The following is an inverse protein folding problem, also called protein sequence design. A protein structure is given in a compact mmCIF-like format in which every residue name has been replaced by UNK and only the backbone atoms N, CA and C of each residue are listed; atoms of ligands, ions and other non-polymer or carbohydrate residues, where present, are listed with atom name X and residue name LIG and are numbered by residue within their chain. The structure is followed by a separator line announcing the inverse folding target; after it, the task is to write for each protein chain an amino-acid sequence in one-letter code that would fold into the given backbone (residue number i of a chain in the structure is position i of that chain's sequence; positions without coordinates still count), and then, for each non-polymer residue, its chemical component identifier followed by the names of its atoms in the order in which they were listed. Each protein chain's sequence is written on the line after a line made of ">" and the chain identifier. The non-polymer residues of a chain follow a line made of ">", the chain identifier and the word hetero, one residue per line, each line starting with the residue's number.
data_IF_227890162411
#
_entry.id   IF_227890162411
#
_cell.length_a   1.000
_cell.length_b   1.000
_cell.length_c   1.000
_cell.angle_alpha   90.00
_cell.angle_beta   90.00
_cell.angle_gamma   90.00
#
_symmetry.space_group_name_H-M   'P 1'
#
loop_
_entity.id
_entity.type
_entity.pdbx_description
1 polymer ?
#
# COMPACT_ATOMS: atom_id res chain seq x y z
N UNK A 1 15.48 14.15 20.68
CA UNK A 1 16.17 12.25 20.51
C UNK A 1 14.40 11.51 20.77
N UNK A 2 14.37 10.91 19.68
CA UNK A 2 13.43 9.66 19.53
C UNK A 2 13.51 8.40 19.19
N UNK A 3 13.43 7.18 19.16
CA UNK A 3 13.56 6.01 19.20
C UNK A 3 12.17 5.93 17.94
N UNK A 4 13.08 5.46 16.62
CA UNK A 4 12.12 4.78 15.21
C UNK A 4 12.26 3.78 15.10
N UNK A 5 11.70 2.76 14.65
CA UNK A 5 12.19 1.92 13.98
C UNK A 5 11.22 1.73 12.71
N UNK A 6 12.60 1.79 11.93
CA UNK A 6 12.05 1.81 10.24
C UNK A 6 12.35 0.36 9.41
N UNK A 7 11.51 0.62 8.59
CA UNK A 7 11.51 -0.79 7.51
C UNK A 7 10.92 -0.36 6.49
N UNK A 8 11.31 -1.01 5.72
CA UNK A 8 10.86 -0.92 3.92
C UNK A 8 9.73 -2.22 3.26
N UNK A 9 8.88 -1.37 2.13
CA UNK A 9 7.77 -2.12 1.50
C UNK A 9 8.13 -2.12 0.58
N UNK A 10 8.59 -3.36 -0.18
CA UNK A 10 8.60 -3.78 -1.46
C UNK A 10 8.11 -4.84 -1.76
N UNK A 11 7.17 -4.85 -2.65
CA UNK A 11 6.28 -6.10 -4.02
C UNK A 11 6.32 -5.39 -5.27
N UNK A 12 6.46 -7.17 -6.42
CA UNK A 12 5.76 -6.78 -7.75
C UNK A 12 4.29 -6.02 -7.86
N UNK A 13 3.84 -6.36 -6.90
CA UNK A 13 2.19 -6.10 -6.49
C UNK A 13 1.98 -5.80 -5.18
N UNK A 14 0.83 -4.31 -4.64
CA UNK A 14 0.55 -4.19 -3.43
C UNK A 14 -0.76 -3.57 -3.59
N UNK A 15 -1.60 -3.99 -2.59
CA UNK A 15 -3.36 -3.63 -2.40
C UNK A 15 -3.20 -2.66 -0.88
N UNK A 16 -3.21 -1.44 -0.50
CA UNK A 16 -3.81 -0.76 0.61
C UNK A 16 -5.56 -0.92 0.28
N UNK A 17 -5.95 -1.23 0.95
CA UNK A 17 -7.12 -1.85 0.99
C UNK A 17 -7.81 -0.29 1.25
N UNK A 18 -8.96 0.38 0.87
CA UNK A 18 -9.95 1.43 1.17
C UNK A 18 -11.40 0.93 1.13
N UNK A 19 -12.33 2.01 1.56
CA UNK A 19 -13.64 1.51 1.81
C UNK A 19 -14.46 0.75 0.25
N UNK A 20 -15.04 -0.49 0.30
CA UNK A 20 -15.30 -1.32 -0.17
C UNK A 20 -16.72 -1.54 -0.27
N UNK A 21 -17.63 -1.62 -1.43
CA UNK A 21 -19.09 -1.71 -1.40
C UNK A 21 -19.24 -2.65 -2.86
N UNK A 22 -19.69 -3.43 -2.99
CA UNK A 22 -20.00 -4.29 -3.77
C UNK A 22 -19.27 -5.65 -4.10
N UNK A 23 -19.11 -5.53 -5.51
CA UNK A 23 -17.63 -6.16 -6.03
C UNK A 23 -16.07 -5.44 -6.52
N UNK A 24 -16.34 -4.09 -6.01
CA UNK A 24 -14.88 -3.15 -6.46
C UNK A 24 -14.30 -3.38 -5.34
N UNK A 25 -13.26 -3.11 -5.06
CA UNK A 25 -11.77 -3.40 -4.23
C UNK A 25 -11.05 -2.32 -4.30
N UNK A 26 -11.39 -1.64 -4.27
CA UNK A 26 -10.62 0.11 -4.01
C UNK A 26 -8.55 -0.35 -3.72
N UNK A 27 -7.86 0.48 -3.93
CA UNK A 27 -6.21 0.67 -2.58
C UNK A 27 -5.88 1.85 -3.33
N UNK A 28 -5.48 2.41 -2.50
CA UNK A 28 -4.71 3.58 -1.76
C UNK A 28 -3.20 3.48 -2.92
N UNK A 29 -3.18 4.85 -2.71
CA UNK A 29 -1.59 4.66 -3.54
C UNK A 29 -0.53 5.29 -2.40
N UNK A 30 -0.49 4.80 -0.95
CA UNK A 30 0.26 4.34 -0.58
C UNK A 30 0.13 3.34 0.96
N UNK A 31 0.75 2.77 1.74
CA UNK A 31 0.46 1.95 2.74
C UNK A 31 -0.53 2.65 3.71
N UNK A 32 -1.58 2.16 3.99
CA UNK A 32 -2.72 2.45 4.82
C UNK A 32 -1.93 1.84 6.31
N UNK A 33 -2.64 2.94 7.46
CA UNK A 33 -1.95 2.66 8.88
C UNK A 33 -2.62 1.31 8.90
N UNK A 34 -3.86 0.50 8.77
CA UNK A 34 -4.25 -0.47 9.20
C UNK A 34 -3.47 -1.99 8.59
N UNK A 35 -3.11 -1.41 7.26
CA UNK A 35 -2.29 -2.32 6.54
C UNK A 35 -1.20 -2.80 7.20
N UNK A 36 -0.24 -1.55 7.46
CA UNK A 36 0.89 -1.54 8.21
C UNK A 36 0.60 -2.27 9.15
N UNK A 37 0.07 -1.72 10.18
CA UNK A 37 -0.47 -2.76 11.35
C UNK A 37 -1.05 -3.76 11.03
N UNK A 38 -1.52 -4.11 10.64
CA UNK A 38 -1.80 -5.83 10.56
C UNK A 38 -0.38 -6.44 9.53
N UNK A 39 0.37 -6.24 9.33
CA UNK A 39 1.82 -6.58 8.54
C UNK A 39 2.77 -6.78 10.24
N UNK A 40 2.43 -6.14 10.99
CA UNK A 40 3.48 -6.12 12.30
C UNK A 40 2.65 -7.10 13.13
N UNK A 41 1.24 -7.08 13.24
CA UNK A 41 0.61 -8.21 13.90
C UNK A 41 0.78 -9.10 13.78
N UNK A 42 0.82 -9.75 12.32
CA UNK A 42 1.11 -10.91 11.52
C UNK A 42 2.82 -11.31 12.20
N UNK A 43 3.43 -10.31 11.97
CA UNK A 43 4.98 -10.58 12.32
C UNK A 43 4.83 -10.84 13.75
N UNK A 44 4.04 -10.45 14.52
CA UNK A 44 4.28 -10.62 16.17
C UNK A 44 3.62 -12.26 16.93
N UNK A 45 2.53 -12.69 15.19
CA UNK A 45 1.68 -13.26 15.89
C UNK A 45 0.50 -13.43 16.44
N UNK A 46 0.04 -11.96 15.92
CA UNK A 46 -1.29 -11.89 16.62
C UNK A 46 -2.14 -12.40 15.97
N UNK A 47 -2.90 -13.20 16.40
CA UNK A 47 -4.76 -13.27 15.67
C UNK A 47 -5.86 -12.52 15.76
N UNK A 48 -6.57 -12.56 14.58
CA UNK A 48 -7.72 -11.98 14.44
C UNK A 48 -8.62 -11.93 15.30
N UNK A 49 -8.50 -12.97 16.64
CA UNK A 49 -9.27 -13.36 17.70
C UNK A 49 -8.88 -12.59 18.65
N UNK A 50 -7.88 -11.93 18.95
CA UNK A 50 -7.15 -11.67 19.92
C UNK A 50 -7.60 -9.81 19.80
N UNK A 51 -8.41 -9.20 20.56
CA UNK A 51 -8.51 -7.83 19.95
C UNK A 51 -8.06 -7.15 20.62
N UNK A 52 -7.74 -7.24 22.00
CA UNK A 52 -7.23 -6.83 23.33
C UNK A 52 -5.54 -6.93 22.60
N UNK A 53 -4.70 -7.67 21.64
CA UNK A 53 -3.25 -7.11 21.81
C UNK A 53 -3.35 -6.35 20.33
N UNK A 54 -4.76 -6.54 19.39
CA UNK A 54 -4.94 -5.34 18.12
C UNK A 54 -4.79 -4.20 18.88
N UNK A 55 -5.91 -3.84 19.00
CA UNK A 55 -6.51 -2.57 19.95
C UNK A 55 -4.84 -2.01 21.19
N UNK A 56 -4.27 -3.05 21.65
CA UNK A 56 -2.97 -2.15 22.28
C UNK A 56 -1.81 -1.25 20.91
N UNK A 57 -1.73 -2.34 20.03
CA UNK A 57 -1.15 -2.12 18.79
C UNK A 57 -1.12 -0.85 17.98
N UNK A 58 -2.67 -0.67 18.23
CA UNK A 58 -3.05 0.34 17.41
C UNK A 58 -2.68 1.52 18.24
N UNK A 59 -3.19 1.72 19.95
CA UNK A 59 -3.10 3.03 20.00
C UNK A 59 -1.61 3.18 20.39
N UNK A 60 -1.04 2.19 20.82
CA UNK A 60 0.86 2.43 20.98
C UNK A 60 1.77 2.49 19.97
N UNK A 61 0.88 2.48 18.94
CA UNK A 61 2.06 2.80 17.56
C UNK A 61 1.19 3.65 16.90
N UNK A 62 2.48 4.81 16.71
CA UNK A 62 2.74 5.48 15.22
C UNK A 62 3.08 5.47 14.00
N UNK A 63 2.56 5.93 12.78
CA UNK A 63 3.24 5.37 12.04
C UNK A 63 3.26 6.79 10.99
N UNK A 64 4.66 6.75 10.06
CA UNK A 64 4.94 7.50 9.27
C UNK A 64 5.32 6.62 8.34
N UNK A 65 5.19 6.86 6.57
CA UNK A 65 5.55 7.07 5.48
C UNK A 65 6.24 7.32 4.73
N UNK A 66 7.14 7.07 4.18
CA UNK A 66 7.90 7.83 3.10
C UNK A 66 7.28 6.76 1.50
N UNK A 67 6.82 7.43 0.76
CA UNK A 67 6.50 6.75 -0.54
C UNK A 67 7.77 6.86 -1.44
N UNK A 68 8.72 5.93 -1.49
CA UNK A 68 9.73 6.17 -2.65
C UNK A 68 9.66 5.74 -4.33
N UNK A 69 8.50 5.25 -4.45
CA UNK A 69 7.85 5.24 -5.68
C UNK A 69 6.14 4.31 -5.12
N UNK A 70 5.62 5.23 -6.09
CA UNK A 70 4.05 5.05 -5.83
C UNK A 70 3.41 3.99 -6.89
N UNK A 71 3.94 3.60 -7.88
CA UNK A 71 3.63 2.57 -8.59
C UNK A 71 2.55 2.60 -9.19
N UNK A 72 2.56 2.24 -10.69
CA UNK A 72 0.93 2.17 -10.82
C UNK A 72 -0.10 1.46 -10.73
N UNK A 73 -1.22 2.11 -10.95
CA UNK A 73 -2.76 1.30 -10.63
C UNK A 73 -3.05 0.24 -11.60
N UNK A 74 -3.01 -1.04 -11.35
CA UNK A 74 -3.41 -1.85 -12.04
C UNK A 74 -4.67 -2.33 -11.32
N UNK A 75 -5.97 -2.68 -12.54
CA UNK A 75 -7.37 -3.53 -11.79
C UNK A 75 -7.18 -4.92 -12.50
N UNK A 76 -7.15 -5.16 -11.90
CA UNK A 76 -7.71 -7.12 -12.21
C UNK A 76 -9.20 -6.81 -12.47
N UNK A 77 -9.71 -7.58 -13.37
CA UNK A 77 -10.64 -8.63 -13.72
C UNK A 77 -10.57 -9.84 -12.50
N UNK A 78 -10.71 -10.18 -11.66
CA UNK A 78 -11.22 -11.38 -10.82
C UNK A 78 -12.40 -11.82 -10.97
N UNK A 79 -12.84 -13.22 -11.61
CA UNK A 79 -13.69 -14.23 -11.47
C UNK A 79 -13.13 -15.19 -10.18
N UNK A 80 -14.73 -15.35 -9.55
CA UNK A 80 -14.66 -16.79 -8.82
C UNK A 80 -15.63 -17.53 -8.97
N UNK A 81 -15.58 -19.13 -9.12
CA UNK A 81 -16.77 -19.91 -9.36
C UNK A 81 -17.44 -20.16 -7.93
N UNK A 82 -18.52 -20.50 -7.80
CA UNK A 82 -18.92 -20.93 -6.03
C UNK A 82 -20.57 -21.62 -6.62
N UNK A 83 -20.59 -22.90 -6.13
CA UNK A 83 -22.23 -23.08 -6.26
C UNK A 83 -23.10 -22.25 -5.87
N UNK A 84 -24.47 -22.57 -6.31
CA UNK A 84 -24.91 -21.90 -6.06
C UNK A 84 -25.87 -21.85 -4.57
N UNK A 85 -26.60 -20.75 -3.95
CA UNK A 85 -26.62 -20.97 -2.17
C UNK A 85 -27.67 -21.86 -2.03
N UNK A 86 -27.63 -23.23 -1.04
CA UNK A 86 -27.92 -23.73 -0.89
C UNK A 86 -28.39 -24.26 0.60
N UNK A 87 -29.74 -24.10 0.97
CA UNK A 87 -30.30 -23.97 2.07
C UNK A 87 -29.53 -25.22 3.36
N UNK A 88 -29.59 -26.01 2.30
CA UNK A 88 -28.91 -27.63 2.90
C UNK A 88 -27.88 -28.50 2.22
N UNK A 89 -26.82 -27.39 1.50
CA UNK A 89 -25.99 -27.77 1.25
C UNK A 89 -24.68 -27.29 2.03
N UNK A 90 -23.90 -28.40 2.30
CA UNK A 90 -22.37 -28.01 2.88
C UNK A 90 -21.35 -28.56 2.10
N UNK A 91 -20.49 -27.65 1.64
CA UNK A 91 -19.18 -27.87 1.12
C UNK A 91 -18.53 -27.69 2.02
N UNK A 92 -17.04 -28.60 2.45
CA UNK A 92 -16.24 -28.83 3.16
C UNK A 92 -14.78 -28.01 2.88
N UNK A 93 -14.58 -28.08 1.11
CA UNK A 93 -13.40 -27.94 1.01
C UNK A 93 -13.92 -27.45 -0.57
N UNK A 94 -12.83 -25.97 -0.93
CA UNK A 94 -12.72 -26.08 -2.32
C UNK A 94 -13.22 -26.62 -3.31
N UNK A 95 -12.43 -28.19 -3.54
CA UNK A 95 -12.73 -29.02 -4.34
C UNK A 95 -14.13 -29.29 -4.47
N UNK A 96 -14.68 -29.81 -3.14
CA UNK A 96 -16.19 -29.91 -2.88
C UNK A 96 -16.97 -28.69 -3.58
N UNK A 97 -16.97 -27.36 -3.38
CA UNK A 97 -17.44 -26.26 -4.11
C UNK A 97 -17.69 -26.42 -5.67
N UNK A 98 -16.31 -26.99 -5.89
CA UNK A 98 -16.08 -27.01 -7.22
C UNK A 98 -16.58 -28.08 -8.31
N UNK A 99 -16.77 -28.86 -7.61
CA UNK A 99 -17.53 -30.34 -7.94
C UNK A 99 -19.29 -30.36 -7.86
N UNK A 100 -19.47 -29.33 -7.33
CA UNK A 100 -21.18 -28.93 -7.56
C UNK A 100 -21.76 -29.21 -8.52
N UNK A 101 -23.37 -29.73 -9.09
CA UNK A 101 -23.34 -29.90 -10.24
C UNK A 101 -23.46 -28.42 -11.52
N UNK A 102 -23.14 -27.64 -10.21
CA UNK A 102 -24.10 -26.19 -11.19
C UNK A 102 -22.90 -25.44 -10.77
N UNK A 103 -22.12 -24.43 -11.04
CA UNK A 103 -21.67 -22.88 -11.01
C UNK A 103 -22.16 -21.76 -11.35
N UNK A 104 -21.79 -20.93 -10.34
CA UNK A 104 -22.19 -19.59 -11.09
C UNK A 104 -20.77 -18.71 -10.71
N UNK A 105 -20.43 -17.71 -11.82
CA UNK A 105 -19.12 -16.71 -11.22
C UNK A 105 -19.74 -15.72 -11.04
N UNK A 106 -18.99 -15.27 -9.57
CA UNK A 106 -18.68 -14.14 -8.88
C UNK A 106 -17.70 -13.05 -9.62
N UNK A 107 -18.03 -11.52 -10.03
CA UNK A 107 -17.35 -11.14 -10.56
C UNK A 107 -16.15 -10.13 -9.48
N UNK A 108 -15.59 -9.63 -9.25
CA UNK A 108 -14.58 -8.54 -8.76
C UNK A 108 -13.88 -7.60 -9.82
N UNK A 109 -13.54 -6.74 -9.18
CA UNK A 109 -12.76 -5.79 -9.99
C UNK A 109 -11.55 -5.17 -8.49
N UNK A 110 -10.48 -5.84 -8.91
CA UNK A 110 -9.34 -5.49 -7.51
C UNK A 110 -8.48 -4.46 -7.84
N UNK A 111 -8.02 -3.05 -7.33
CA UNK A 111 -7.47 -2.75 -7.57
C UNK A 111 -5.95 -2.71 -7.02
N UNK A 112 -4.63 -2.72 -7.64
CA UNK A 112 -3.04 -3.17 -6.97
C UNK A 112 -2.12 -1.97 -7.43
N UNK A 113 -1.68 -1.79 -6.96
CA UNK A 113 -0.03 -0.80 -6.93
C UNK A 113 0.80 -1.71 -7.69
N UNK A 114 0.91 -1.44 -8.70
CA UNK A 114 2.59 -2.21 -9.32
C UNK A 114 4.28 -1.38 -9.08
N UNK A 115 4.47 -2.48 -8.80
CA UNK A 115 5.86 -1.67 -8.46
C UNK A 115 6.39 -0.60 -7.44
N UNK A 116 5.53 -0.71 -6.69
CA UNK A 116 5.26 0.45 -5.54
C UNK A 116 6.80 0.00 -4.17
N UNK A 117 7.42 1.08 -3.53
CA UNK A 117 8.14 1.20 -2.86
C UNK A 117 7.87 1.92 -1.66
N UNK A 118 8.11 1.68 -0.23
CA UNK A 118 8.02 3.02 0.59
C UNK A 118 9.13 2.24 1.62
N UNK A 119 9.25 3.08 2.60
CA UNK A 119 9.98 2.87 4.05
C UNK A 119 9.19 3.40 4.88
N UNK A 120 8.79 2.43 6.14
CA UNK A 120 7.77 2.86 7.39
C UNK A 120 9.11 3.23 8.45
N UNK A 121 8.14 3.96 9.15
CA UNK A 121 8.97 4.45 10.67
C UNK A 121 7.65 4.19 11.73
N UNK A 122 7.74 3.68 12.39
CA UNK A 122 7.23 3.25 14.28
C UNK A 122 7.88 4.35 14.75
N UNK A 123 6.68 5.05 15.76
CA UNK A 123 7.21 5.12 17.00
C UNK A 123 6.66 4.76 17.80
N UNK A 124 6.33 4.49 18.93
CA UNK A 124 5.77 3.91 19.95
C UNK A 124 5.19 5.44 21.10
N UNK A 125 4.21 5.46 21.24
CA UNK A 125 3.31 6.75 22.60
C UNK A 125 3.78 5.36 24.04
N UNK A 126 4.17 6.97 24.54
CA UNK A 126 4.52 6.33 26.50
C UNK A 126 3.64 5.33 26.90
N UNK A 127 2.24 4.82 26.20
CA UNK A 127 1.56 3.91 27.42
C UNK A 127 1.71 2.64 26.36
N UNK A 128 2.97 2.92 25.70
CA UNK A 128 2.58 1.12 24.68
C UNK A 128 3.41 0.23 25.46
N UNK A 129 2.76 -1.25 25.51
CA UNK A 129 2.81 -1.85 26.22
C UNK A 129 3.55 -3.06 25.42
N UNK A 130 4.45 -2.64 23.87
CA UNK A 130 5.04 -3.25 22.84
C UNK A 130 6.40 -2.75 22.94
N UNK A 131 7.80 -3.01 22.80
CA UNK A 131 9.08 -2.63 22.42
C UNK A 131 9.42 -2.49 21.07
N UNK A 132 10.08 -1.65 20.65
CA UNK A 132 10.74 -1.09 18.96
C UNK A 132 11.42 -2.63 18.91
N UNK A 133 12.38 -3.17 19.72
CA UNK A 133 13.00 -4.37 20.03
C UNK A 133 12.30 -5.56 18.91
N UNK A 134 11.29 -5.47 19.99
CA UNK A 134 10.37 -6.53 19.82
C UNK A 134 9.80 -6.45 19.03
N UNK A 135 8.86 -5.71 18.28
CA UNK A 135 8.74 -5.25 16.52
C UNK A 135 9.80 -6.12 15.47
N UNK A 136 10.56 -5.04 15.61
CA UNK A 136 12.14 -5.40 15.05
C UNK A 136 12.61 -7.09 14.96
N UNK A 137 12.37 -7.62 15.83
CA UNK A 137 12.51 -9.55 16.27
C UNK A 137 11.75 -9.89 15.45
N UNK A 138 10.33 -9.19 15.70
CA UNK A 138 9.28 -10.03 14.82
C UNK A 138 9.47 -10.14 13.57
N UNK A 139 9.91 -8.43 12.53
CA UNK A 139 9.83 -8.36 11.49
C UNK A 139 11.08 -9.34 10.60
N UNK A 140 12.04 -9.67 11.52
CA UNK A 140 13.14 -10.25 10.97
C UNK A 140 13.03 -11.80 10.66
N UNK A 141 12.03 -11.91 11.70
CA UNK A 141 11.67 -13.95 11.99
C UNK A 141 10.26 -13.78 12.05
N UNK A 142 9.72 -13.39 10.97
CA UNK A 142 8.02 -13.51 11.45
C UNK A 142 7.14 -14.52 11.38
N UNK A 143 5.85 -14.61 12.42
CA UNK A 143 5.47 -15.71 13.29
C UNK A 143 4.57 -16.42 11.91
N UNK A 144 3.79 -15.38 11.36
CA UNK A 144 2.90 -15.96 10.20
C UNK A 144 3.13 -14.83 8.99
N UNK A 145 3.05 -15.68 7.57
CA UNK A 145 3.88 -14.97 6.65
C UNK A 145 3.35 -13.74 5.74
N UNK A 146 3.81 -13.01 5.69
CA UNK A 146 3.77 -11.04 5.13
C UNK A 146 3.52 -11.43 4.13
N UNK A 147 2.54 -10.60 3.61
CA UNK A 147 2.17 -10.00 2.58
C UNK A 147 1.45 -8.27 2.75
N UNK A 148 2.08 -7.52 1.18
CA UNK A 148 1.14 -6.22 1.27
C UNK A 148 -0.21 -6.57 0.85
N UNK A 149 -0.87 -6.24 1.70
CA UNK A 149 -2.27 -6.27 1.89
C UNK A 149 -3.07 -7.39 1.44
N UNK A 150 -2.87 -7.84 -0.10
CA UNK A 150 -3.02 -8.99 -0.05
C UNK A 150 -2.60 -10.27 -0.37
N UNK A 151 -2.85 -11.63 0.62
CA UNK A 151 -2.36 -12.60 0.49
C UNK A 151 -1.45 -13.30 -1.25
N UNK A 152 -2.07 -12.86 -2.39
CA UNK A 152 -1.38 -12.66 -3.45
C UNK A 152 -0.27 -11.55 -3.71
N UNK A 153 0.02 -10.73 -2.76
CA UNK A 153 1.11 -9.55 -3.30
C UNK A 153 2.39 -9.77 -1.80
N UNK A 154 3.12 -10.78 -2.60
CA UNK A 154 4.52 -11.23 -1.91
C UNK A 154 5.33 -9.78 -1.51
N UNK A 155 6.13 -9.98 -0.13
CA UNK A 155 7.67 -9.39 0.19
C UNK A 155 8.39 -9.54 -1.05
N UNK A 156 9.02 -8.59 -2.05
CA UNK A 156 9.75 -9.15 -3.14
C UNK A 156 11.52 -8.44 -2.70
N UNK A 157 12.00 -7.73 -1.37
CA UNK A 157 12.97 -7.83 -0.48
C UNK A 157 12.48 -7.56 0.90
N UNK A 158 13.76 -8.34 2.08
CA UNK A 158 13.71 -8.10 3.16
C UNK A 158 12.92 -6.76 3.59
N UNK A 159 12.27 -6.73 5.03
CA UNK A 159 12.35 -5.93 5.24
C UNK A 159 13.10 -4.80 6.07
N UNK A 160 14.32 -5.33 6.05
CA UNK A 160 15.45 -5.01 6.88
C UNK A 160 14.95 -3.44 7.66
N UNK A 161 14.37 -4.28 9.22
CA UNK A 161 14.10 -3.42 10.13
C UNK A 161 15.28 -2.90 10.87
N UNK A 162 15.21 -1.53 11.19
CA UNK A 162 16.47 -1.05 11.84
C UNK A 162 15.81 -0.06 12.90
N UNK A 163 16.87 0.43 14.02
CA UNK A 163 16.21 1.48 15.04
C UNK A 163 16.89 2.14 14.67
N UNK A 164 16.58 3.65 14.52
CA UNK A 164 17.25 4.61 14.42
C UNK A 164 16.83 6.07 15.40
N UNK A 165 17.70 5.98 16.40
CA UNK A 165 17.71 7.28 17.08
C UNK A 165 17.58 8.66 16.80
N UNK A 166 16.72 9.67 16.58
CA UNK A 166 16.83 11.42 15.84
C UNK A 166 16.11 12.07 16.21
N UNK A 167 16.75 13.67 16.32
CA UNK A 167 15.64 14.34 16.99
C UNK A 167 14.62 14.77 16.35
N UNK A 168 14.10 13.94 14.60
CA UNK A 168 12.93 13.90 14.37
C UNK A 168 12.70 12.92 13.43
N UNK A 169 11.53 12.74 12.69
CA UNK A 169 11.19 11.95 11.75
C UNK A 169 11.55 11.83 10.19
N UNK A 170 12.13 13.01 10.10
CA UNK A 170 12.76 13.47 8.68
C UNK A 170 14.44 13.37 8.61
N UNK A 171 14.97 13.27 9.87
CA UNK A 171 16.14 12.69 10.23
C UNK A 171 16.12 11.07 10.26
N UNK A 172 15.34 10.63 10.77
CA UNK A 172 15.55 9.45 11.02
C UNK A 172 15.10 8.68 9.29
N UNK A 173 14.41 9.21 8.33
CA UNK A 173 14.28 8.65 7.41
C UNK A 173 15.50 8.61 6.36
N UNK A 174 16.72 9.99 6.49
CA UNK A 174 17.33 10.82 5.97
C UNK A 174 18.56 9.42 6.40
N UNK A 175 18.63 9.16 7.76
CA UNK A 175 19.71 8.19 8.39
C UNK A 175 19.16 6.84 7.83
N UNK A 176 17.76 6.28 7.28
CA UNK A 176 17.55 5.33 6.70
C UNK A 176 17.85 4.59 5.39
N UNK A 177 18.32 3.61 5.42
CA UNK A 177 19.44 3.74 3.48
C UNK A 177 18.07 3.49 2.96
N UNK A 178 18.64 4.16 1.49
CA UNK A 178 17.93 4.38 0.53
C UNK A 178 17.32 3.09 -0.11
N UNK A 179 16.22 2.88 -0.26
CA UNK A 179 15.75 1.32 -0.25
C UNK A 179 15.51 1.47 -1.69
N UNK A 180 15.35 2.50 -2.68
CA UNK A 180 15.67 2.27 -4.10
C UNK A 180 17.25 2.24 -4.56
N UNK A 181 18.19 2.76 -3.95
CA UNK A 181 19.71 2.91 -4.17
C UNK A 181 19.77 1.14 -4.12
N UNK A 182 19.31 0.59 -3.13
CA UNK A 182 19.80 -1.09 -3.09
C UNK A 182 19.00 -1.91 -4.36
N UNK A 183 17.50 -1.20 -4.25
CA UNK A 183 16.87 -1.97 -5.65
C UNK A 183 17.28 -2.16 -6.70
N UNK A 184 17.82 -0.60 -6.89
CA UNK A 184 18.43 -0.17 -8.39
C UNK A 184 19.69 -1.64 -8.56
N UNK A 185 20.40 -1.67 -7.70
CA UNK A 185 21.82 -2.02 -7.40
C UNK A 185 21.48 -3.88 -7.78
N UNK A 186 20.38 -4.68 -7.30
CA UNK A 186 20.15 -5.78 -7.38
C UNK A 186 19.47 -5.47 -8.64
N UNK A 187 18.45 -4.70 -9.18
CA UNK A 187 18.08 -4.96 -10.72
C UNK A 187 18.97 -4.32 -12.06
N UNK A 188 20.19 -3.54 -11.75
CA UNK A 188 20.89 -3.21 -12.44
C UNK A 188 21.59 -4.63 -13.11
N UNK A 189 22.14 -5.19 -12.20
CA UNK A 189 22.36 -6.78 -12.71
C UNK A 189 21.85 -7.39 -13.60
N UNK A 190 20.67 -7.29 -13.42
CA UNK A 190 19.22 -8.07 -14.31
C UNK A 190 19.18 -7.18 -15.60
N UNK A 191 20.41 -7.85 -16.73
CA UNK A 191 19.67 -6.84 -18.15
C UNK A 191 18.21 -7.38 -18.61
N UNK A 192 17.66 -8.10 -17.74
CA UNK A 192 16.05 -8.50 -18.38
C UNK A 192 14.89 -7.20 -17.58
N UNK A 193 15.50 -6.21 -16.58
CA UNK A 193 14.49 -5.61 -16.32
C UNK A 193 14.65 -3.86 -16.06
N UNK A 194 14.57 -3.40 -17.19
CA UNK A 194 14.73 -2.25 -17.70
C UNK A 194 15.66 -1.38 -16.82
N UNK A 195 15.22 0.01 -17.35
CA UNK A 195 15.92 1.19 -16.35
C UNK A 195 16.23 1.26 -14.85
N UNK A 196 15.48 -0.03 -14.47
CA UNK A 196 15.10 0.09 -13.27
C UNK A 196 13.80 0.69 -12.88
N UNK A 197 13.59 1.00 -11.16
CA UNK A 197 12.20 1.60 -10.76
C UNK A 197 11.86 3.24 -10.91
N UNK A 198 10.79 3.56 -11.08
CA UNK A 198 11.41 5.17 -12.17
C UNK A 198 11.45 5.73 -10.21
N UNK A 199 12.21 6.52 -10.26
CA UNK A 199 12.43 7.20 -9.01
C UNK A 199 11.66 8.30 -9.17
N UNK A 200 10.41 9.08 -8.10
CA UNK A 200 10.24 9.75 -8.77
C UNK A 200 10.55 11.48 -8.52
N UNK A 201 10.21 12.32 -8.91
CA UNK A 201 10.89 14.07 -8.80
C UNK A 201 10.32 14.22 -7.37
N UNK A 202 9.28 13.83 -7.34
CA UNK A 202 8.55 14.00 -5.70
C UNK A 202 8.38 12.63 -4.63
N UNK A 203 8.48 13.23 -4.05
CA UNK A 203 8.80 11.75 -2.99
C UNK A 203 7.44 12.18 -1.51
N UNK A 204 6.68 11.90 -1.25
CA UNK A 204 5.71 11.79 -0.70
C UNK A 204 5.47 11.51 1.03
N UNK A 205 5.47 11.90 1.59
CA UNK A 205 5.38 11.26 3.31
C UNK A 205 4.23 11.56 3.70
N UNK A 206 3.54 10.45 4.63
CA UNK A 206 2.04 10.69 5.28
C UNK A 206 2.83 9.96 6.41
N UNK A 207 2.16 10.88 7.59
CA UNK A 207 1.65 10.58 8.83
C UNK A 207 0.71 11.05 9.58
N UNK A 208 0.02 10.35 10.97
CA UNK A 208 -0.48 10.70 11.91
C UNK A 208 -0.62 12.01 12.97
N UNK A 209 -1.61 12.45 12.64
CA UNK A 209 -1.87 13.86 12.90
C UNK A 209 -1.21 14.27 14.79
N UNK A 210 -0.80 13.26 15.50
CA UNK A 210 -0.39 13.47 16.88
C UNK A 210 0.98 14.41 17.30
N UNK A 211 1.35 15.25 15.79
CA UNK A 211 2.08 16.55 15.96
C UNK A 211 1.66 17.27 15.15
N UNK A 212 1.04 18.18 15.52
CA UNK A 212 0.65 19.33 14.68
C UNK A 212 1.10 20.56 15.59
N UNK A 213 2.57 21.54 14.95
CA UNK A 213 2.40 22.81 15.04
C UNK A 213 1.42 23.32 13.77
N UNK A 214 0.71 24.08 14.66
CA UNK A 214 -0.29 24.56 13.91
C UNK A 214 -0.18 25.06 12.35
N UNK A 215 -0.76 24.50 11.64
CA UNK A 215 -0.96 24.96 10.43
C UNK A 215 0.06 23.80 9.12
N UNK A 216 0.37 22.62 9.25
CA UNK A 216 0.72 21.81 8.42
C UNK A 216 -0.47 20.73 8.04
N UNK A 217 -0.57 20.50 7.05
CA UNK A 217 -1.13 19.25 6.44
C UNK A 217 -0.79 18.23 6.29
N UNK A 218 -1.01 16.99 6.62
CA UNK A 218 -0.80 15.23 6.40
C UNK A 218 -0.32 14.75 5.38
N UNK A 219 -0.28 15.66 4.82
CA UNK A 219 1.02 14.67 3.27
C UNK A 219 1.82 16.04 2.97
N UNK A 220 3.47 15.44 2.98
CA UNK A 220 4.42 16.61 2.86
C UNK A 220 5.09 16.18 1.49
N UNK A 221 5.17 16.93 0.13
CA UNK A 221 5.91 16.73 -1.19
C UNK A 221 6.85 17.46 -0.99
N UNK A 222 8.01 16.42 -1.20
CA UNK A 222 9.64 17.07 -1.45
C UNK A 222 9.94 16.37 -2.51
N UNK A 223 11.00 17.42 -3.14
CA UNK A 223 11.74 17.34 -4.36
C UNK A 223 12.59 15.86 -4.03
N UNK A 224 12.95 15.42 -4.64
CA UNK A 224 13.84 13.85 -4.68
C UNK A 224 15.36 14.22 -4.56
N UNK A 225 15.57 15.60 -4.89
CA UNK A 225 17.08 15.74 -4.79
C UNK A 225 17.31 15.96 -3.15
N UNK A 226 16.55 17.29 -3.08
CA UNK A 226 16.39 17.29 -1.16
C UNK A 226 16.22 16.61 -0.36
N UNK A 227 15.37 15.62 -0.53
CA UNK A 227 15.25 14.33 0.03
C UNK A 227 16.36 13.32 0.75
N UNK A 228 17.16 13.37 -0.98
CA UNK A 228 18.01 12.29 -0.57
C UNK A 228 19.36 13.20 -0.11
N UNK A 229 19.78 14.49 -0.35
CA UNK A 229 20.66 15.07 0.23
C UNK A 229 20.98 15.22 1.65
N UNK A 230 19.84 15.60 2.09
CA UNK A 230 19.96 15.71 3.64
C UNK A 230 20.48 14.13 4.71
N UNK A 231 20.89 13.10 3.76
CA UNK A 231 21.40 12.08 4.30
C UNK A 231 22.94 12.23 4.13
N UNK A 232 23.31 12.96 3.23
CA UNK A 232 24.77 13.47 3.89
C UNK A 232 25.16 14.52 4.44
N UNK A 233 24.02 15.10 4.73
CA UNK A 233 24.64 16.42 5.09
C UNK A 233 24.16 16.90 6.60
N UNK A 234 23.36 16.17 7.29
CA UNK A 234 22.87 15.99 8.54
C UNK A 234 21.85 17.64 8.99
N UNK A 235 21.53 17.53 7.76
CA UNK A 235 20.95 19.24 8.19
C UNK A 235 19.27 19.20 7.97
N UNK A 236 18.63 19.18 9.11
CA UNK A 236 16.94 19.23 9.40
C UNK A 236 16.19 19.66 7.99
N UNK A 237 15.64 18.97 7.67
CA UNK A 237 14.47 18.89 6.42
C UNK A 237 13.43 20.32 6.88
N UNK A 238 13.52 21.08 8.08
CA UNK A 238 13.02 22.27 8.55
C UNK A 238 12.80 23.31 7.41
N UNK A 239 13.66 23.67 6.54
CA UNK A 239 14.07 24.95 5.97
C UNK A 239 13.97 23.98 4.19
N UNK A 240 13.09 24.11 3.27
CA UNK A 240 13.16 23.66 2.44
C UNK A 240 11.57 23.54 1.48
N UNK A 241 11.39 24.89 0.64
CA UNK A 241 10.19 24.81 0.35
C UNK A 241 9.23 23.61 0.05
N UNK A 242 8.32 23.97 1.12
CA UNK A 242 6.91 23.37 1.22
C UNK A 242 5.88 24.18 -0.14
N UNK A 243 6.02 23.48 -0.89
CA UNK A 243 4.90 24.14 -1.86
C UNK A 243 3.26 24.42 -1.26
N UNK A 244 2.83 25.36 -1.13
CA UNK A 244 1.62 25.64 -0.78
C UNK A 244 0.71 25.07 -1.93
N UNK A 245 -0.20 24.02 -1.97
CA UNK A 245 -1.24 23.90 -2.54
C UNK A 245 -2.39 25.14 -2.71
N UNK A 246 -2.52 24.98 -4.19
CA UNK A 246 -3.60 25.73 -4.68
C UNK A 246 -3.56 26.55 -5.79
N UNK A 247 -4.31 27.41 -6.83
CA UNK A 247 -5.51 27.68 -7.00
C UNK A 247 -6.24 27.05 -7.97
N UNK A 248 -6.69 25.63 -7.91
CA UNK A 248 -8.38 26.11 -8.17
C UNK A 248 -9.28 25.19 -7.90
N UNK A 249 -10.41 25.51 -7.38
CA UNK A 249 -12.03 25.04 -7.81
C UNK A 249 -11.71 25.30 -9.11
N UNK A 250 -11.90 23.82 -9.88
CA UNK A 250 -12.25 23.74 -11.40
C UNK A 250 -13.67 23.15 -11.19
N UNK A 251 -14.89 23.65 -10.63
CA UNK A 251 -16.08 23.17 -11.11
C UNK A 251 -15.95 22.01 -12.18
N UNK A 252 -15.97 20.86 -12.50
CA UNK A 252 -16.61 20.26 -12.93
C UNK A 252 -18.02 20.96 -13.58
N UNK A 253 -17.67 21.52 -14.82
CA UNK A 253 -18.22 22.06 -15.78
C UNK A 253 -18.90 20.17 -16.23
N UNK A 254 -20.58 20.68 -16.13
CA UNK A 254 -20.91 19.30 -17.25
C UNK A 254 -20.53 19.55 -18.83
N UNK A 255 -19.52 18.60 -18.93
CA UNK A 255 -19.82 18.41 -20.30
C UNK A 255 -20.40 17.54 -20.80
N UNK A 256 -21.63 18.50 -21.68
CA UNK A 256 -23.12 17.62 -22.43
C UNK A 256 -22.06 16.56 -23.37
N UNK A 257 -22.01 15.39 -23.01
CA UNK A 257 -21.92 14.56 -23.95
C UNK A 257 -22.71 14.51 -25.16
N UNK A 258 -22.48 15.08 -26.65
CA UNK A 258 -23.70 15.04 -27.22
C UNK A 258 -23.91 13.20 -27.28
N UNK A 259 -24.99 12.80 -27.31
CA UNK A 259 -25.66 11.56 -27.89
C UNK A 259 -25.04 10.77 -28.88
N UNK A 260 -25.05 9.89 -29.21
CA UNK A 260 -24.55 8.87 -30.15
C UNK A 260 -25.75 8.59 -30.94
N UNK A 261 -25.78 8.90 -32.42
CA UNK A 261 -26.57 8.87 -33.32
C UNK A 261 -27.25 7.78 -33.20
N UNK A 262 -28.55 7.68 -33.00
CA UNK A 262 -29.13 6.58 -32.74
C UNK A 262 -29.19 5.13 -34.48
N UNK A 263 -28.54 3.69 -33.88
CA UNK A 263 -28.16 2.99 -34.40
C UNK A 263 -29.76 2.68 -35.37
N UNK A 264 -29.86 3.18 -37.11
CA UNK A 264 -30.17 3.26 -38.07
C UNK A 264 -30.35 1.18 -37.99
N UNK A 265 -31.84 0.74 -37.70
CA UNK A 265 -31.93 -0.79 -38.17
C UNK A 265 -32.03 -0.85 -39.69
N UNK A 266 -30.80 -1.63 -39.70
CA UNK A 266 -30.60 -2.75 -41.29
C UNK A 266 -31.41 -3.39 -41.23
N UNK A 267 -32.19 -4.01 -42.13
CA UNK A 267 -33.06 -5.24 -42.11
C UNK A 267 -32.35 -6.35 -42.56
N UNK A 268 -33.15 -7.66 -41.79
CA UNK A 268 -32.19 -8.51 -42.06
C UNK A 268 -32.07 -9.02 -43.87
N UNK A 269 -30.51 -9.26 -44.15
CA UNK A 269 -30.48 -10.16 -44.85
C UNK A 269 -30.28 -11.43 -44.80
N UNK A 270 -31.09 -12.27 -45.87
CA UNK A 270 -31.25 -13.89 -45.71
C UNK A 270 -30.24 -14.25 -45.65
N UNK A 271 -30.07 -15.66 -44.76
CA UNK A 271 -29.02 -16.63 -44.95
C UNK A 271 -28.58 -17.57 -45.63
N UNK A 272 -27.71 -18.17 -46.66
CA UNK A 272 -28.07 -19.04 -48.02
C UNK A 272 -28.06 -20.37 -46.74
N UNK A 273 -28.74 -20.94 -47.54
CA UNK A 273 -29.00 -22.37 -46.85
C UNK A 273 -27.67 -23.20 -47.55
N UNK A 274 -27.67 -24.61 -46.33
CA UNK A 274 -26.85 -25.75 -46.21
C UNK A 274 -25.42 -25.35 -45.91
#
# INVERSE_FOLDING_TARGET
>A
MADYLLFRLYGPMAAWGDTAVGEFRPSHGHPTRTGVLGLVAAALGITRDNEAQLLALDRGCRIAVRLDAPGELLRDYHTTQVPPQQRKGRHYTRRDELNADKLHTILSQRDYRTDTAASIALSLGTDAKISLDRIKHALQRPALPLYLGRKSCPLALPLAPEIIIADSLSSAFAAYPDSLAQLNEITQESRAYGDGLPRPDLIRFFWEESEPTPGMQTEMIYHAATAYAAADAGSSIHAMNVMPRNPSRRTIANVHQPNPPAARHRPNAPRPAV
#
